data_IF_500515210519
#
_entry.id   IF_500515210519
#
_cell.length_a   1.000
_cell.length_b   1.000
_cell.length_c   1.000
_cell.angle_alpha   90.00
_cell.angle_beta   90.00
_cell.angle_gamma   90.00
#
_symmetry.space_group_name_H-M   'P 1'
#
loop_
_entity.id
_entity.type
_entity.pdbx_description
1 polymer ?
#
# COMPACT_ATOMS: atom_id res chain seq x y z
N UNK A 1 11.43 15.58 -1.17
CA UNK A 1 11.49 14.19 -0.79
C UNK A 1 13.17 13.98 -0.61
N UNK A 2 13.51 13.14 0.59
CA UNK A 2 14.91 12.75 0.68
C UNK A 2 14.99 11.96 0.01
N UNK A 3 16.54 12.08 -0.20
CA UNK A 3 17.52 10.89 -1.52
C UNK A 3 17.37 9.61 -0.74
N UNK A 4 17.43 9.56 0.36
CA UNK A 4 17.22 8.06 1.65
C UNK A 4 15.83 7.52 1.21
N UNK A 5 14.71 8.22 1.01
CA UNK A 5 13.32 7.54 0.72
C UNK A 5 13.51 7.22 -0.74
N UNK A 6 13.97 7.53 -1.46
CA UNK A 6 13.95 7.27 -3.07
C UNK A 6 14.89 6.42 -3.45
N UNK A 7 16.06 5.81 -2.58
CA UNK A 7 16.76 4.92 -2.70
C UNK A 7 16.41 3.63 -1.86
N UNK A 8 15.28 4.22 -1.09
CA UNK A 8 14.68 2.68 -0.19
C UNK A 8 13.48 2.36 -1.25
N UNK A 9 12.90 3.22 -2.32
CA UNK A 9 12.24 2.54 -3.27
C UNK A 9 12.90 2.11 -4.26
N UNK A 10 13.51 2.51 -4.89
CA UNK A 10 14.48 2.02 -6.19
C UNK A 10 14.75 1.00 -5.82
N UNK A 11 15.27 0.50 -4.55
CA UNK A 11 16.05 -1.35 -4.16
C UNK A 11 14.86 -1.86 -4.10
N UNK A 12 13.93 -1.52 -3.46
CA UNK A 12 12.63 -2.21 -3.62
C UNK A 12 12.14 -2.66 -4.84
N UNK A 13 12.00 -1.65 -5.80
CA UNK A 13 11.66 -1.63 -7.47
C UNK A 13 12.47 -2.86 -7.94
N UNK A 14 13.92 -2.88 -7.67
CA UNK A 14 14.74 -3.78 -8.17
C UNK A 14 14.78 -4.99 -7.48
N UNK A 15 14.45 -4.92 -6.06
CA UNK A 15 14.14 -6.43 -5.69
C UNK A 15 13.14 -7.18 -6.41
N UNK A 16 11.84 -6.77 -6.19
CA UNK A 16 10.47 -6.96 -6.32
C UNK A 16 10.03 -6.80 -7.41
N UNK A 17 10.31 -7.65 -8.73
CA UNK A 17 10.04 -7.79 -9.84
C UNK A 17 8.53 -7.60 -10.51
N UNK A 18 7.43 -8.06 -9.12
CA UNK A 18 5.90 -7.88 -9.11
C UNK A 18 5.96 -6.65 -8.60
N UNK A 19 6.42 -5.44 -8.38
CA UNK A 19 5.66 -4.10 -7.73
C UNK A 19 5.59 -3.14 -8.87
N UNK A 20 4.77 -2.74 -10.09
CA UNK A 20 4.80 -1.80 -10.87
C UNK A 20 5.11 -0.58 -10.54
N UNK A 21 4.17 -0.16 -9.63
CA UNK A 21 4.32 1.04 -8.72
C UNK A 21 3.78 1.14 -7.32
N UNK A 22 4.32 2.78 -6.55
CA UNK A 22 5.05 2.25 -4.90
C UNK A 22 4.37 4.09 -4.86
N UNK A 23 3.92 4.33 -3.46
CA UNK A 23 3.60 4.93 -3.34
C UNK A 23 3.57 5.27 -1.42
N UNK A 24 4.30 6.50 -0.86
CA UNK A 24 4.43 6.35 0.61
C UNK A 24 3.08 7.43 1.01
N UNK A 25 2.78 6.94 1.52
CA UNK A 25 1.97 7.91 2.66
C UNK A 25 2.27 8.15 4.26
N UNK A 26 3.02 9.52 4.44
CA UNK A 26 3.25 10.11 5.32
C UNK A 26 2.56 9.94 7.17
N UNK A 27 2.71 10.13 8.06
CA UNK A 27 2.24 9.84 9.07
C UNK A 27 0.96 10.82 9.08
N UNK A 28 1.16 11.71 8.34
CA UNK A 28 0.12 13.36 8.16
C UNK A 28 -1.21 12.73 7.11
N UNK A 29 -1.11 11.79 6.93
CA UNK A 29 -1.84 11.05 5.52
C UNK A 29 -1.69 12.02 4.13
N UNK A 30 -0.73 12.23 4.75
CA UNK A 30 -0.30 13.21 3.20
C UNK A 30 0.39 12.37 1.93
N UNK A 31 0.47 11.92 0.85
CA UNK A 31 1.60 11.74 0.05
C UNK A 31 2.74 12.40 -0.08
N UNK A 32 3.79 11.60 0.32
CA UNK A 32 5.36 11.89 0.49
C UNK A 32 6.16 11.91 -0.39
N UNK A 33 5.55 10.45 -1.36
CA UNK A 33 6.02 10.09 -3.27
C UNK A 33 5.70 8.91 -3.55
N UNK A 34 5.18 8.89 -5.21
CA UNK A 34 4.68 8.27 -5.73
C UNK A 34 5.49 7.47 -7.02
N UNK A 35 5.58 6.67 -7.66
CA UNK A 35 6.04 6.59 -8.88
C UNK A 35 5.22 7.10 -9.75
N UNK A 36 5.75 7.30 -10.80
CA UNK A 36 5.00 8.24 -12.12
C UNK A 36 4.28 7.34 -12.65
N UNK A 37 4.08 6.43 -13.03
CA UNK A 37 2.92 5.51 -13.79
C UNK A 37 1.86 5.19 -13.22
N UNK A 38 1.53 6.15 -11.84
CA UNK A 38 0.23 6.22 -11.25
C UNK A 38 0.07 7.23 -10.30
N UNK A 39 -1.20 7.13 -9.85
CA UNK A 39 -1.43 8.35 -9.24
C UNK A 39 -2.84 8.79 -8.34
N UNK A 40 -2.59 8.46 -6.57
CA UNK A 40 -3.04 7.87 -6.11
C UNK A 40 -4.13 9.23 -4.84
N UNK A 41 -3.35 10.39 -5.52
CA UNK A 41 -3.90 11.64 -4.41
C UNK A 41 -5.45 11.80 -4.90
N UNK A 42 -6.21 11.28 -6.01
CA UNK A 42 -7.49 11.63 -5.99
C UNK A 42 -8.63 10.71 -5.03
N UNK A 43 -7.96 9.84 -4.71
CA UNK A 43 -8.17 8.45 -3.91
C UNK A 43 -7.88 8.71 -2.33
N UNK A 44 -7.24 9.53 -2.03
CA UNK A 44 -6.25 9.58 -0.84
C UNK A 44 -7.12 9.32 0.50
N UNK A 45 -8.05 10.32 0.73
CA UNK A 45 -9.02 10.46 1.58
C UNK A 45 -9.38 8.66 2.03
N UNK A 46 -9.91 7.99 1.35
CA UNK A 46 -10.68 6.92 1.13
C UNK A 46 -9.63 5.51 1.37
N UNK A 47 -8.18 5.87 1.24
CA UNK A 47 -7.00 4.81 1.33
C UNK A 47 -6.88 5.39 2.99
N UNK A 48 -6.44 6.42 3.25
CA UNK A 48 -6.51 6.77 4.79
C UNK A 48 -7.51 6.31 5.56
N UNK A 49 -9.12 6.64 5.08
CA UNK A 49 -10.09 5.59 5.71
C UNK A 49 -9.53 4.35 6.08
N UNK A 50 -9.52 3.28 5.03
CA UNK A 50 -8.94 2.44 5.72
C UNK A 50 -7.70 1.92 6.15
N UNK A 51 -6.75 2.65 5.90
CA UNK A 51 -5.74 2.63 6.60
C UNK A 51 -5.91 2.51 8.18
N UNK A 52 -6.90 3.81 8.64
CA UNK A 52 -7.14 3.63 9.58
C UNK A 52 -7.97 3.46 10.79
N UNK A 53 -8.98 2.75 9.86
CA UNK A 53 -10.13 1.59 9.75
C UNK A 53 -9.65 0.80 11.19
N UNK A 54 -9.77 0.55 12.04
CA UNK A 54 -9.82 -0.27 13.68
C UNK A 54 -10.87 -1.30 13.68
N UNK A 55 -10.95 -2.67 12.85
CA UNK A 55 -11.50 -3.51 13.25
C UNK A 55 -11.28 -4.11 14.43
N UNK A 56 -12.65 -4.03 15.34
CA UNK A 56 -13.14 -5.11 16.10
C UNK A 56 -13.78 -6.45 15.80
N UNK A 57 -13.57 -7.39 16.46
CA UNK A 57 -14.39 -8.82 16.53
C UNK A 57 -15.45 -8.79 15.70
N UNK A 58 -15.41 -8.96 14.79
CA UNK A 58 -17.41 -9.34 14.19
C UNK A 58 -17.14 -8.37 13.43
N UNK A 59 -17.08 -7.24 13.18
CA UNK A 59 -17.47 -5.63 12.68
C UNK A 59 -17.24 -6.26 10.99
N UNK A 60 -18.37 -5.75 9.91
CA UNK A 60 -17.76 -5.84 8.79
C UNK A 60 -17.10 -4.16 8.41
N UNK A 61 -15.66 -4.50 8.42
CA UNK A 61 -14.77 -3.12 7.49
C UNK A 61 -14.83 -2.86 6.21
N UNK A 62 -14.56 -2.46 5.81
CA UNK A 62 -14.43 -1.56 4.43
C UNK A 62 -14.45 -3.20 3.64
N UNK A 63 -15.09 -3.47 2.85
CA UNK A 63 -14.79 -4.63 1.92
C UNK A 63 -14.39 -4.20 0.39
N UNK A 64 -14.05 -2.96 -0.15
CA UNK A 64 -13.45 -2.62 -1.46
C UNK A 64 -12.84 -1.45 -1.29
N UNK A 65 -11.46 -0.77 -1.55
CA UNK A 65 -11.34 0.25 -2.19
C UNK A 65 -11.37 0.65 -3.69
N UNK A 66 -11.13 1.88 -4.26
CA UNK A 66 -11.14 1.99 -5.20
C UNK A 66 -9.64 3.06 -5.78
N UNK A 67 -9.04 3.03 -6.87
CA UNK A 67 -7.70 3.86 -7.06
C UNK A 67 -7.56 3.55 -8.09
N UNK A 68 -7.85 5.33 -8.64
CA UNK A 68 -7.69 5.57 -10.08
C UNK A 68 -9.04 4.89 -10.96
N UNK A 69 -10.22 4.57 -10.20
CA UNK A 69 -11.18 4.08 -10.96
C UNK A 69 -11.42 2.26 -10.69
N UNK A 70 -10.34 1.88 -10.65
CA UNK A 70 -9.94 0.14 -10.58
C UNK A 70 -10.62 0.10 -8.92
N UNK A 71 -11.70 -0.91 -8.96
CA UNK A 71 -12.14 -1.36 -7.80
C UNK A 71 -11.35 -2.81 -7.26
N UNK A 72 -11.15 -2.65 -5.93
CA UNK A 72 -10.13 -3.89 -5.03
C UNK A 72 -10.92 -4.51 -4.30
N UNK A 73 -11.37 -5.79 -4.38
CA UNK A 73 -11.85 -6.38 -3.00
C UNK A 73 -10.89 -6.22 -2.03
N UNK A 74 -11.26 -5.75 -0.78
CA UNK A 74 -10.50 -6.46 0.49
C UNK A 74 -10.41 -7.53 0.91
N UNK A 75 -9.45 -8.47 0.42
CA UNK A 75 -9.33 -9.63 0.72
C UNK A 75 -8.88 -10.30 2.47
N UNK A 76 -7.72 -8.98 2.94
CA UNK A 76 -7.01 -9.27 4.06
C UNK A 76 -7.07 -7.56 4.69
N UNK A 77 -7.45 -7.50 5.70
CA UNK A 77 -7.28 -6.84 6.79
C UNK A 77 -6.54 -6.69 8.16
N UNK A 78 -5.43 -6.56 8.34
CA UNK A 78 -4.29 -6.39 9.01
C UNK A 78 -4.12 -5.37 9.71
N UNK A 79 -3.66 -5.34 11.24
CA UNK A 79 -2.45 -4.20 11.10
C UNK A 79 -1.23 -3.82 10.47
N UNK A 80 -0.97 -5.49 10.19
CA UNK A 80 0.82 -5.33 9.65
C UNK A 80 0.85 -4.96 7.62
N UNK A 81 -0.27 -4.89 7.45
CA UNK A 81 -0.98 -5.16 5.79
C UNK A 81 -2.40 -5.46 5.78
N UNK A 82 -2.56 -4.70 4.54
CA UNK A 82 -4.44 -4.91 3.62
C UNK A 82 -4.36 -5.02 2.30
N UNK A 83 -4.95 -5.93 1.81
CA UNK A 83 -4.63 -6.42 0.55
C UNK A 83 -6.41 -6.07 0.15
N UNK A 84 -5.97 -5.49 -1.25
CA UNK A 84 -7.13 -5.71 -2.21
C UNK A 84 -6.88 -6.33 -3.23
N UNK A 85 -7.84 -7.16 -4.06
CA UNK A 85 -7.77 -7.77 -5.63
C UNK A 85 -8.73 -7.09 -6.35
N UNK A 86 -8.61 -6.82 -7.81
CA UNK A 86 -9.12 -6.36 -8.49
C UNK A 86 -9.85 -7.66 -9.15
N UNK A 87 -11.37 -8.50 -9.26
CA UNK A 87 -11.50 -9.38 -9.48
C UNK A 87 -11.49 -9.13 -10.88
N UNK A 88 -11.67 -8.41 -11.93
CA UNK A 88 -11.64 -8.13 -13.27
C UNK A 88 -10.46 -8.40 -14.04
N UNK A 89 -9.13 -8.69 -12.98
CA UNK A 89 -7.46 -9.26 -13.72
C UNK A 89 -6.49 -7.99 -13.85
N UNK A 90 -7.22 -6.69 -13.08
CA UNK A 90 -6.74 -5.79 -13.27
C UNK A 90 -5.71 -5.26 -12.07
N UNK A 91 -5.01 -6.74 -11.72
CA UNK A 91 -3.57 -6.75 -10.71
C UNK A 91 -4.79 -6.83 -8.52
N UNK A 92 -3.42 -5.69 -8.43
CA UNK A 92 -4.01 -5.73 -6.65
C UNK A 92 -2.79 -4.76 -6.45
N UNK A 93 -3.48 -4.62 -4.80
CA UNK A 93 -2.41 -3.43 -3.92
C UNK A 93 -2.44 -4.29 -3.11
N UNK A 94 -0.99 -3.59 -2.31
CA UNK A 94 -1.02 -4.14 -1.24
C UNK A 94 -0.06 -2.83 -0.29
N UNK A 95 -1.05 -2.68 0.89
CA UNK A 95 -1.06 -1.57 1.53
C UNK A 95 -0.31 -2.11 3.18
N UNK A 96 0.82 -1.49 3.13
CA UNK A 96 1.36 -1.92 4.48
C UNK A 96 1.39 -0.62 5.28
N UNK A 97 0.98 -0.68 6.73
CA UNK A 97 1.20 0.49 7.70
C UNK A 97 2.84 0.67 8.09
N UNK A 98 2.47 1.93 8.43
CA UNK A 98 4.29 2.39 9.12
C UNK A 98 3.92 3.48 9.99
N UNK A 99 4.26 2.80 11.39
CA UNK A 99 4.37 1.55 12.14
C UNK A 99 2.82 0.69 11.57
N UNK A 100 3.59 -0.82 12.16
CA UNK A 100 2.46 -1.57 11.91
C UNK A 100 1.59 -1.02 12.97
N UNK A 101 -0.09 -0.51 12.41
CA UNK A 101 -1.07 0.10 12.63
C UNK A 101 -1.02 1.71 12.43
N UNK A 102 -0.64 1.83 12.19
CA UNK A 102 0.08 3.42 12.19
C UNK A 102 -0.99 4.09 11.01
N UNK A 103 -0.92 5.45 10.97
CA UNK A 103 -1.39 6.10 10.13
C UNK A 103 -0.70 6.52 8.86
N UNK A 104 0.93 5.83 8.67
CA UNK A 104 1.34 5.90 7.24
C UNK A 104 1.40 5.08 6.65
N UNK A 105 2.02 4.61 5.29
CA UNK A 105 1.56 3.83 4.79
C UNK A 105 3.00 3.61 3.57
N UNK A 106 3.34 2.40 3.23
CA UNK A 106 3.76 2.10 2.37
C UNK A 106 2.69 1.43 1.08
N UNK A 107 2.05 1.66 -0.17
CA UNK A 107 1.45 1.20 -0.78
C UNK A 107 1.85 0.48 -1.83
N UNK A 108 2.10 -0.92 -2.79
CA UNK A 108 2.78 -0.96 -3.68
C UNK A 108 1.22 -1.74 -4.62
N UNK A 109 1.44 -1.60 -5.83
CA UNK A 109 0.35 -2.15 -6.84
C UNK A 109 1.24 -3.08 -7.46
N UNK A 110 0.41 -4.07 -7.38
CA UNK A 110 0.72 -5.93 -7.93
C UNK A 110 0.77 -6.12 -8.92
N UNK A 111 1.03 -6.42 -10.11
CA UNK A 111 0.84 -6.97 -11.54
C UNK A 111 0.09 -7.88 -11.25
N UNK A 112 -0.63 -8.08 -12.22
CA UNK A 112 -1.67 -8.81 -12.19
C UNK A 112 -1.81 -10.60 -12.51
N UNK A 113 -0.63 -10.92 -13.11
CA UNK A 113 0.43 -12.52 -12.77
C UNK A 113 0.47 -13.03 -11.87
N UNK A 114 1.12 -12.10 -11.19
CA UNK A 114 1.31 -12.34 -9.87
C UNK A 114 0.37 -12.29 -8.96
N UNK A 115 0.79 -13.16 -7.49
CA UNK A 115 -0.49 -13.33 -6.45
C UNK A 115 -0.23 -12.02 -5.76
N UNK A 116 -0.79 -11.42 -4.92
CA UNK A 116 -0.34 -10.33 -3.73
C UNK A 116 0.00 -10.80 -2.34
N UNK A 117 0.70 -12.08 -2.37
CA UNK A 117 1.13 -12.53 -1.20
C UNK A 117 2.42 -12.92 -1.50
N UNK A 118 2.91 -12.84 -2.73
CA UNK A 118 4.05 -12.95 -3.65
C UNK A 118 5.80 -12.29 -2.85
N UNK A 119 4.60 -10.68 -2.16
CA UNK A 119 5.22 -9.64 -2.13
C UNK A 119 5.75 -9.19 -1.12
N UNK A 120 4.83 -9.94 -0.43
CA UNK A 120 4.57 -9.65 1.31
C UNK A 120 5.88 -9.37 2.01
N UNK A 121 6.67 -10.53 1.87
CA UNK A 121 7.95 -10.35 2.69
C UNK A 121 9.07 -9.02 2.67
N UNK A 122 8.95 -8.71 1.01
CA UNK A 122 9.94 -7.58 0.74
C UNK A 122 9.57 -6.03 1.39
N UNK A 123 7.68 -6.27 0.73
CA UNK A 123 7.20 -4.78 1.21
C UNK A 123 6.94 -4.31 2.41
N UNK A 124 6.93 -5.77 3.02
CA UNK A 124 6.80 -5.48 5.03
C UNK A 124 7.84 -5.57 5.40
N UNK A 125 9.11 -5.46 4.96
CA UNK A 125 10.40 -5.24 5.32
C UNK A 125 10.85 -3.83 5.09
N UNK A 126 10.61 -3.32 3.58
CA UNK A 126 10.48 -1.93 3.20
C UNK A 126 9.88 -0.98 4.46
N UNK A 127 8.67 -1.26 4.43
CA UNK A 127 7.78 -0.81 5.41
C UNK A 127 8.69 -0.17 7.10
N UNK A 128 8.88 -1.11 7.09
CA UNK A 128 9.61 -0.77 8.43
C UNK A 128 10.70 -0.38 8.30
N UNK A 129 11.94 -0.43 7.55
CA UNK A 129 12.80 0.79 6.83
C UNK A 129 12.63 2.50 6.84
N UNK A 130 11.14 2.46 7.01
CA UNK A 130 10.70 4.07 6.51
C UNK A 130 9.83 4.88 7.70
N UNK A 131 10.05 3.43 8.75
CA UNK A 131 9.51 3.89 10.15
C UNK A 131 9.70 5.95 10.50
N UNK A 132 11.64 5.83 10.77
CA UNK A 132 11.70 7.03 11.23
C UNK A 132 11.58 8.11 9.93
N UNK A 133 11.39 8.23 8.66
CA UNK A 133 11.79 8.61 7.52
C UNK A 133 10.31 9.18 7.07
N UNK A 134 9.19 8.98 7.78
CA UNK A 134 8.06 9.90 7.33
C UNK A 134 7.05 9.53 8.04
#
# INVERSE_FOLDING_TARGET
MSEKIEGIIDDLLNVEENADAIAIIGKDGQIVTQTENWNVSNDLEIINELLNEKLALGEKGITSLSIQGIKYMIVENTEERKIGTNITGKGHVLICPIPIGGPGALIAYVNPRAGPRDLLFNVQEYAKKLINLI
#
